data_IF_848345510382
#
_entry.id   IF_848345510382
#
_cell.length_a   1.000
_cell.length_b   1.000
_cell.length_c   1.000
_cell.angle_alpha   90.00
_cell.angle_beta   90.00
_cell.angle_gamma   90.00
#
_symmetry.space_group_name_H-M   'P 1'
#
loop_
_entity.id
_entity.type
_entity.pdbx_description
1 polymer ?
#
# COMPACT_ATOMS: atom_id res chain seq x y z
N UNK A 1 47.42 26.75 105.99
CA UNK A 1 48.70 26.75 105.76
C UNK A 1 48.75 28.46 104.62
N UNK A 2 49.36 29.15 104.80
CA UNK A 2 49.64 30.42 104.39
C UNK A 2 49.79 30.03 102.40
N UNK A 3 48.80 30.51 101.76
CA UNK A 3 49.02 30.47 100.17
C UNK A 3 50.00 31.96 99.95
N UNK A 4 51.27 31.06 99.25
CA UNK A 4 52.22 32.38 99.02
C UNK A 4 51.80 32.38 97.57
N UNK A 5 51.00 34.14 97.31
CA UNK A 5 51.30 34.27 95.89
C UNK A 5 52.55 34.43 95.49
N UNK A 6 52.76 33.54 94.43
CA UNK A 6 53.99 34.08 93.66
C UNK A 6 53.64 35.51 92.57
N UNK A 7 53.91 36.43 92.57
CA UNK A 7 53.83 37.67 91.89
C UNK A 7 54.62 37.63 90.54
N UNK A 8 53.91 38.26 89.80
CA UNK A 8 54.90 38.17 88.17
C UNK A 8 56.33 38.76 88.12
N UNK A 9 57.33 37.57 87.94
CA UNK A 9 58.33 37.79 87.90
C UNK A 9 59.16 36.79 88.51
N UNK A 10 58.70 35.93 89.57
CA UNK A 10 58.90 35.11 90.56
C UNK A 10 59.31 33.37 89.93
N UNK A 11 58.35 33.52 88.62
CA UNK A 11 58.78 32.35 88.40
C UNK A 11 59.99 31.87 87.83
N UNK A 12 60.86 30.85 87.65
CA UNK A 12 61.58 30.75 86.86
C UNK A 12 61.39 30.41 85.57
N UNK A 13 62.11 30.79 85.06
CA UNK A 13 61.85 31.00 82.82
C UNK A 13 61.65 29.21 83.04
N UNK A 14 61.56 28.35 83.26
CA UNK A 14 61.59 26.87 83.30
C UNK A 14 60.84 25.84 84.70
N UNK A 15 59.62 25.48 84.37
CA UNK A 15 59.24 24.88 85.92
C UNK A 15 59.12 23.63 84.65
N UNK A 16 60.43 22.88 85.24
CA UNK A 16 60.91 21.13 85.03
C UNK A 16 60.04 20.55 85.80
N UNK A 17 58.78 19.64 86.08
CA UNK A 17 58.09 19.08 86.94
C UNK A 17 57.46 19.68 87.76
N UNK A 18 56.50 20.77 87.68
CA UNK A 18 55.85 20.77 88.43
C UNK A 18 54.35 20.64 88.14
N UNK A 19 53.88 19.97 89.05
CA UNK A 19 52.71 19.55 88.85
C UNK A 19 51.65 20.64 89.67
N UNK A 20 50.41 21.39 88.37
CA UNK A 20 49.59 21.87 88.96
C UNK A 20 48.16 21.02 90.03
N UNK A 21 47.81 21.55 91.25
CA UNK A 21 47.53 20.33 91.47
C UNK A 21 46.17 20.76 90.64
N UNK A 22 44.60 19.67 91.07
CA UNK A 22 43.32 19.91 90.60
C UNK A 22 42.23 21.07 90.73
N UNK A 23 43.02 21.90 91.63
CA UNK A 23 42.05 22.90 92.43
C UNK A 23 42.43 24.42 91.89
N UNK A 24 43.67 24.30 91.05
CA UNK A 24 44.23 25.22 90.06
C UNK A 24 43.97 25.38 89.01
N UNK A 25 43.75 26.81 88.51
CA UNK A 25 43.42 27.43 87.35
C UNK A 25 44.39 27.92 86.75
N UNK A 26 44.78 27.61 85.49
CA UNK A 26 45.66 28.59 84.76
C UNK A 26 45.14 29.40 84.14
N UNK A 27 44.65 30.69 84.82
CA UNK A 27 44.50 32.01 84.37
C UNK A 27 44.97 32.86 83.38
N UNK A 28 45.73 32.48 82.17
CA UNK A 28 46.79 32.78 81.53
C UNK A 28 46.02 33.35 79.50
N UNK A 29 46.32 34.38 79.53
CA UNK A 29 46.16 34.51 77.97
C UNK A 29 46.76 33.74 77.14
N UNK A 30 45.48 32.31 76.63
CA UNK A 30 46.52 31.45 76.16
C UNK A 30 46.80 32.08 74.59
N UNK A 31 47.24 33.19 74.46
CA UNK A 31 48.01 33.36 72.80
C UNK A 31 49.01 33.01 72.97
N UNK A 32 49.79 32.51 74.44
CA UNK A 32 51.42 32.62 74.28
C UNK A 32 51.21 30.30 75.08
N UNK A 33 50.10 30.00 75.20
CA UNK A 33 50.42 28.34 75.71
C UNK A 33 50.94 27.87 74.38
N UNK A 34 52.12 27.47 74.86
CA UNK A 34 52.61 26.53 73.79
C UNK A 34 52.72 25.06 73.96
N UNK A 35 52.47 23.96 73.86
CA UNK A 35 52.22 22.68 74.07
C UNK A 35 52.75 22.28 73.11
N UNK A 36 54.25 21.70 73.07
CA UNK A 36 55.24 20.83 72.29
C UNK A 36 54.86 19.71 71.95
N UNK A 37 55.24 18.91 70.92
CA UNK A 37 55.20 17.82 70.58
C UNK A 37 54.20 17.20 69.32
N UNK A 38 52.97 18.19 69.03
CA UNK A 38 52.38 17.97 67.79
C UNK A 38 52.69 18.13 66.34
N UNK A 39 52.39 17.61 65.48
CA UNK A 39 52.67 17.95 64.26
C UNK A 39 51.95 18.66 63.20
N UNK A 40 51.82 19.35 62.10
CA UNK A 40 51.08 19.83 62.00
C UNK A 40 49.78 19.11 61.15
N UNK A 41 48.40 19.53 61.69
CA UNK A 41 47.47 18.60 61.47
C UNK A 41 47.29 18.02 62.54
N UNK A 42 47.69 17.91 63.63
CA UNK A 42 47.27 17.52 65.03
C UNK A 42 46.65 18.13 66.29
N UNK A 43 45.37 17.70 66.49
CA UNK A 43 44.64 18.47 67.44
C UNK A 43 44.79 17.95 68.68
N UNK A 44 44.57 18.52 70.02
CA UNK A 44 44.68 18.10 70.83
C UNK A 44 43.62 17.29 71.68
N UNK A 45 43.46 16.10 72.16
CA UNK A 45 42.32 15.51 72.16
C UNK A 45 42.79 14.69 74.37
N UNK A 46 41.85 15.14 74.61
CA UNK A 46 41.32 13.99 75.61
C UNK A 46 40.98 12.90 75.71
N UNK A 47 41.47 11.90 76.48
CA UNK A 47 41.38 10.56 76.86
C UNK A 47 40.07 10.14 77.65
N UNK A 48 39.50 11.49 78.06
CA UNK A 48 37.84 10.91 79.14
C UNK A 48 38.38 11.26 80.70
N UNK A 49 40.05 11.37 81.09
CA UNK A 49 40.22 11.02 82.26
C UNK A 49 41.34 12.05 82.60
N UNK A 50 41.55 13.24 81.41
CA UNK A 50 42.06 13.69 81.97
C UNK A 50 43.95 14.30 81.56
N UNK A 51 44.00 13.13 80.61
CA UNK A 51 45.15 13.34 80.13
C UNK A 51 44.99 13.77 78.46
N UNK A 52 45.93 14.49 78.72
CA UNK A 52 46.12 15.42 77.17
C UNK A 52 47.10 14.55 75.93
N UNK A 53 47.10 14.22 74.95
CA UNK A 53 47.45 13.78 73.58
C UNK A 53 47.52 14.40 72.14
N UNK A 54 48.13 14.43 71.24
CA UNK A 54 48.42 14.92 69.92
C UNK A 54 47.62 13.75 69.56
N UNK A 55 46.57 13.55 68.93
CA UNK A 55 46.19 12.99 67.90
C UNK A 55 45.98 13.64 66.38
N UNK A 56 46.07 12.92 65.66
CA UNK A 56 45.37 13.02 64.37
C UNK A 56 43.93 14.04 64.20
N UNK A 57 43.94 15.36 63.34
CA UNK A 57 42.62 15.48 63.55
C UNK A 57 41.89 14.55 62.74
N UNK A 58 40.79 13.59 63.37
CA UNK A 58 39.77 13.07 63.24
C UNK A 58 38.88 13.54 62.04
N UNK A 59 39.44 13.61 60.14
CA UNK A 59 38.66 14.00 59.49
C UNK A 59 37.38 13.48 59.68
N UNK A 60 36.45 14.39 60.23
CA UNK A 60 35.21 14.02 60.57
C UNK A 60 34.07 13.28 60.29
N UNK A 61 34.44 12.55 59.57
CA UNK A 61 33.61 10.95 58.76
C UNK A 61 34.56 9.92 58.58
N UNK A 62 34.37 8.61 59.97
CA UNK A 62 34.90 7.56 59.82
C UNK A 62 34.09 6.49 58.22
N UNK A 63 35.48 5.94 58.21
CA UNK A 63 34.96 4.76 56.62
C UNK A 63 33.82 3.96 56.93
N UNK A 64 33.61 3.74 55.99
CA UNK A 64 32.46 2.75 56.13
C UNK A 64 31.25 3.10 55.77
N UNK A 65 29.96 2.56 55.28
CA UNK A 65 28.52 2.76 54.98
C UNK A 65 27.89 4.45 55.77
N UNK A 66 27.37 5.07 55.44
CA UNK A 66 26.29 5.76 55.95
C UNK A 66 25.15 5.71 54.96
N UNK A 67 24.55 4.45 54.98
CA UNK A 67 23.79 4.71 53.73
C UNK A 67 23.25 4.29 52.64
N UNK A 68 23.72 6.00 52.16
CA UNK A 68 23.27 5.82 50.61
C UNK A 68 24.68 6.08 50.27
N UNK A 69 26.09 6.33 51.02
CA UNK A 69 27.21 6.91 50.63
C UNK A 69 28.17 6.00 51.55
N UNK A 70 29.37 5.39 50.92
CA UNK A 70 30.30 4.76 51.56
C UNK A 70 31.54 5.92 51.66
N UNK A 71 31.69 5.79 52.50
CA UNK A 71 33.04 6.44 52.82
C UNK A 71 34.54 6.10 53.19
N UNK A 72 35.39 6.54 52.50
CA UNK A 72 36.62 5.53 52.32
C UNK A 72 38.43 6.39 52.55
N UNK A 73 39.09 6.24 52.32
CA UNK A 73 40.01 6.72 52.64
C UNK A 73 40.37 7.77 53.98
N UNK A 74 40.00 6.90 54.94
CA UNK A 74 40.45 7.99 56.17
C UNK A 74 39.00 9.28 55.77
N UNK A 75 38.08 8.83 54.96
CA UNK A 75 37.17 10.66 55.22
C UNK A 75 37.73 11.39 53.79
N UNK A 76 38.44 10.96 52.91
CA UNK A 76 38.67 11.32 52.18
C UNK A 76 37.84 11.11 50.61
N UNK A 77 37.07 9.60 50.61
CA UNK A 77 36.38 9.52 49.30
C UNK A 77 35.01 9.15 49.68
N UNK A 78 34.35 9.52 48.81
CA UNK A 78 32.54 9.80 49.01
C UNK A 78 31.61 9.01 48.11
N UNK A 79 31.23 7.95 48.32
CA UNK A 79 30.70 7.21 46.74
C UNK A 79 29.65 6.96 46.83
N UNK A 80 28.56 7.29 46.06
CA UNK A 80 27.44 7.10 46.00
C UNK A 80 27.01 5.66 45.72
N UNK A 81 26.37 4.76 46.81
CA UNK A 81 26.19 3.52 46.75
C UNK A 81 25.27 3.35 45.20
N UNK A 82 25.45 2.30 44.56
CA UNK A 82 24.79 1.34 43.56
C UNK A 82 23.14 1.40 43.59
N UNK A 83 22.19 2.01 43.28
CA UNK A 83 20.59 1.81 43.45
C UNK A 83 20.09 2.68 44.44
N UNK A 84 20.99 3.38 45.37
CA UNK A 84 20.01 4.07 46.33
C UNK A 84 19.85 5.63 45.33
N UNK A 85 20.46 5.81 44.58
CA UNK A 85 19.57 7.25 43.60
C UNK A 85 18.09 6.77 43.58
N UNK A 86 17.26 7.19 44.30
CA UNK A 86 15.80 7.22 43.50
C UNK A 86 15.23 8.74 42.95
N UNK A 87 14.00 8.33 42.17
CA UNK A 87 13.33 9.71 41.65
C UNK A 87 13.37 10.62 42.85
N UNK A 88 13.10 10.52 43.92
CA UNK A 88 12.77 11.39 44.91
C UNK A 88 14.21 12.42 45.43
N UNK A 89 15.28 11.79 44.92
CA UNK A 89 16.73 12.04 44.81
C UNK A 89 17.31 12.80 43.68
N UNK A 90 16.65 12.88 42.90
CA UNK A 90 17.11 13.18 41.17
C UNK A 90 16.31 14.93 41.70
N UNK A 91 17.10 15.32 40.80
CA UNK A 91 16.37 17.27 40.74
C UNK A 91 15.14 16.68 39.99
N UNK A 92 14.08 17.94 40.79
CA UNK A 92 12.91 17.76 39.59
C UNK A 92 13.05 18.27 37.86
N UNK A 93 12.08 17.79 36.80
CA UNK A 93 12.13 18.04 36.27
C UNK A 93 11.59 19.80 36.03
N UNK A 94 11.53 20.87 35.32
CA UNK A 94 11.53 22.26 35.16
C UNK A 94 9.74 22.53 35.05
N UNK A 95 9.32 21.21 34.32
CA UNK A 95 7.87 21.01 33.32
C UNK A 95 7.36 20.10 33.17
N UNK A 96 6.36 19.61 32.81
CA UNK A 96 5.55 18.66 32.57
C UNK A 96 5.98 18.21 31.03
N UNK A 97 5.90 17.37 30.40
CA UNK A 97 5.85 16.92 28.72
C UNK A 97 8.00 17.22 28.97
N UNK A 98 8.68 16.74 30.42
CA UNK A 98 10.49 16.78 29.63
C UNK A 98 10.57 15.24 29.99
N UNK A 99 11.77 14.82 29.20
CA UNK A 99 12.54 13.93 29.26
C UNK A 99 13.61 14.15 30.03
N UNK A 100 14.45 13.41 30.85
CA UNK A 100 15.78 13.57 31.00
C UNK A 100 16.94 12.52 30.47
N UNK A 101 17.56 13.57 29.38
CA UNK A 101 18.46 12.55 28.41
C UNK A 101 19.70 13.61 27.75
N UNK A 102 20.44 13.33 26.93
CA UNK A 102 21.62 14.06 25.99
C UNK A 102 20.76 14.15 24.57
N UNK A 103 20.65 15.34 23.62
CA UNK A 103 20.55 16.01 22.99
C UNK A 103 22.10 16.33 22.47
N UNK A 104 23.02 17.19 23.39
CA UNK A 104 24.53 17.57 22.64
C UNK A 104 24.90 16.89 22.40
N UNK A 105 26.42 16.56 21.44
CA UNK A 105 26.74 15.52 20.82
C UNK A 105 28.26 15.89 21.74
N UNK A 106 28.32 14.81 21.54
CA UNK A 106 29.81 14.34 22.88
C UNK A 106 29.26 13.67 24.03
N UNK A 107 30.34 13.27 25.13
CA UNK A 107 30.12 13.55 26.99
C UNK A 107 29.76 14.41 27.38
N UNK A 108 28.75 14.50 28.31
CA UNK A 108 28.49 15.81 29.40
C UNK A 108 27.34 15.29 30.58
N UNK A 109 26.84 16.12 30.80
CA UNK A 109 25.29 16.28 31.98
C UNK A 109 24.29 15.74 31.23
N UNK A 110 23.45 15.46 32.00
CA UNK A 110 21.66 14.96 31.02
C UNK A 110 21.03 16.66 31.46
N UNK A 111 20.56 16.62 30.10
CA UNK A 111 19.81 17.81 29.65
C UNK A 111 18.33 17.11 29.68
N UNK A 112 17.44 17.71 29.91
CA UNK A 112 15.84 18.11 29.62
C UNK A 112 15.64 18.19 28.31
N UNK A 113 15.06 17.41 28.01
CA UNK A 113 14.70 17.25 26.41
C UNK A 113 13.17 17.55 26.42
N UNK A 114 12.65 18.20 25.71
CA UNK A 114 11.35 18.61 24.87
C UNK A 114 10.49 17.47 24.22
N UNK A 115 9.25 16.88 24.79
CA UNK A 115 8.63 16.13 23.53
C UNK A 115 7.81 16.98 22.59
N UNK A 116 8.46 17.12 21.36
CA UNK A 116 7.75 17.89 20.19
C UNK A 116 6.71 17.55 19.42
N UNK A 117 6.46 18.47 18.56
CA UNK A 117 5.06 17.77 18.24
C UNK A 117 5.19 16.50 17.11
N UNK A 118 4.03 15.74 17.02
CA UNK A 118 3.92 14.65 17.04
C UNK A 118 4.39 13.78 17.62
N UNK A 119 4.59 14.19 19.23
CA UNK A 119 4.67 13.08 20.28
C UNK A 119 3.57 13.27 21.40
N UNK A 120 3.10 12.66 21.64
CA UNK A 120 1.93 12.80 23.30
C UNK A 120 2.68 11.89 24.70
N UNK A 121 2.82 12.49 25.42
CA UNK A 121 3.00 12.04 26.68
C UNK A 121 2.30 12.19 27.35
N UNK A 122 1.90 11.03 27.65
CA UNK A 122 0.00 10.35 28.63
C UNK A 122 0.65 9.40 29.80
N UNK A 123 0.74 9.70 31.45
CA UNK A 123 1.25 9.48 31.95
C UNK A 123 2.65 9.15 31.87
N UNK A 124 2.72 7.90 31.81
CA UNK A 124 4.63 7.29 31.65
C UNK A 124 4.73 6.63 30.15
N UNK A 125 3.51 6.75 29.67
CA UNK A 125 3.68 6.51 28.07
C UNK A 125 3.75 7.52 27.14
N UNK A 126 4.49 7.22 26.00
CA UNK A 126 5.15 8.08 24.97
C UNK A 126 3.98 7.66 23.45
N UNK A 127 3.45 8.36 22.79
CA UNK A 127 3.09 8.16 22.04
C UNK A 127 2.99 8.86 20.65
N UNK A 128 2.95 8.35 19.80
CA UNK A 128 2.54 9.39 18.43
C UNK A 128 1.66 9.96 18.12
N UNK A 129 1.53 11.20 18.32
CA UNK A 129 0.51 12.28 18.30
C UNK A 129 -0.47 12.49 16.87
N UNK A 130 0.26 12.40 16.10
CA UNK A 130 -0.28 12.22 14.96
C UNK A 130 0.29 10.10 14.81
N UNK A 131 -0.66 9.70 15.14
CA UNK A 131 -0.89 8.88 14.83
C UNK A 131 -0.92 8.17 13.19
N UNK A 132 -0.30 8.65 12.43
CA UNK A 132 -0.28 8.05 10.65
C UNK A 132 -0.50 6.63 10.78
N UNK A 133 -2.36 6.54 11.18
CA UNK A 133 -2.26 5.09 10.44
C UNK A 133 -1.67 4.77 9.50
N UNK A 134 -0.99 3.24 9.61
CA UNK A 134 -0.43 2.32 8.42
C UNK A 134 -1.00 3.04 7.50
N UNK A 135 -0.37 3.51 6.31
CA UNK A 135 -1.12 3.59 4.91
C UNK A 135 -1.77 2.45 4.68
N UNK A 136 -2.91 3.12 4.65
CA UNK A 136 -4.11 2.37 4.16
C UNK A 136 -4.53 1.87 2.74
N UNK A 137 -4.88 1.01 2.42
CA UNK A 137 -5.20 1.04 0.97
C UNK A 137 -5.97 0.02 1.01
N UNK A 138 -7.35 0.06 0.35
CA UNK A 138 -8.50 -0.32 0.01
C UNK A 138 -8.82 -0.61 -1.57
N UNK A 139 -9.04 -1.77 -2.44
CA UNK A 139 -9.75 -1.83 -3.78
C UNK A 139 -10.88 -2.15 -3.47
N UNK A 140 -11.51 -1.20 -4.16
CA UNK A 140 -13.27 -1.61 -4.62
C UNK A 140 -13.76 -2.20 -6.23
N UNK A 141 -14.03 -3.28 -6.13
CA UNK A 141 -14.34 -3.82 -7.58
C UNK A 141 -15.64 -3.91 -8.19
N UNK A 142 -15.94 -2.71 -8.72
CA UNK A 142 -17.84 -2.75 -9.00
C UNK A 142 -17.92 -3.10 -10.46
N UNK A 143 -19.09 -4.14 -10.33
CA UNK A 143 -19.37 -4.93 -11.45
C UNK A 143 -20.98 -4.91 -11.73
N UNK A 144 -21.46 -3.94 -10.86
CA UNK A 144 -22.98 -3.75 -11.07
C UNK A 144 -22.95 -2.16 -10.66
N UNK A 145 -24.24 -1.85 -11.13
CA UNK A 145 -24.35 -0.33 -10.75
C UNK A 145 -24.89 0.36 -9.45
N UNK A 146 -24.27 0.94 -8.57
CA UNK A 146 -24.10 1.13 -7.61
C UNK A 146 -23.68 2.46 -7.29
N UNK A 147 -23.86 2.72 -5.95
CA UNK A 147 -23.78 4.33 -5.11
C UNK A 147 -22.38 3.66 -4.42
N UNK A 148 -21.27 4.47 -4.58
CA UNK A 148 -20.16 4.08 -3.99
C UNK A 148 -19.75 5.38 -2.82
N UNK A 149 -19.23 5.14 -1.64
CA UNK A 149 -18.96 6.33 -0.94
C UNK A 149 -17.58 5.98 -0.07
N UNK A 150 -17.17 7.21 -0.52
CA UNK A 150 -15.55 7.10 -0.13
C UNK A 150 -15.23 7.07 1.01
N UNK A 151 -14.32 6.32 1.65
CA UNK A 151 -13.60 5.71 2.86
C UNK A 151 -13.50 7.06 3.78
N UNK A 152 -13.65 7.62 4.79
CA UNK A 152 -13.72 8.69 5.39
C UNK A 152 -11.92 9.35 5.72
N UNK A 153 -10.75 8.04 5.65
CA UNK A 153 -9.62 8.25 5.64
C UNK A 153 -9.28 8.21 4.69
N UNK A 154 -9.84 7.81 3.18
CA UNK A 154 -9.12 7.87 2.12
C UNK A 154 -8.90 9.41 1.45
N UNK A 155 -7.14 9.77 1.20
CA UNK A 155 -6.79 10.67 0.46
C UNK A 155 -6.97 11.35 -0.67
N UNK A 156 -6.57 9.47 -1.56
CA UNK A 156 -6.23 9.67 -3.07
C UNK A 156 -6.91 8.35 -3.36
N UNK A 157 -7.66 8.76 -4.75
CA UNK A 157 -8.23 7.70 -5.39
C UNK A 157 -7.64 7.29 -7.02
N UNK A 158 -7.65 6.56 -7.37
CA UNK A 158 -7.19 6.20 -8.55
C UNK A 158 -8.75 5.38 -8.97
N UNK A 159 -8.83 5.42 -9.58
CA UNK A 159 -10.23 5.01 -10.54
C UNK A 159 -9.51 4.70 -11.82
N UNK A 160 -10.02 3.17 -12.10
CA UNK A 160 -10.21 2.61 -13.38
C UNK A 160 -11.32 1.92 -14.06
N UNK A 161 -11.52 2.39 -14.66
CA UNK A 161 -12.96 2.32 -15.34
C UNK A 161 -13.10 2.06 -16.83
N UNK A 162 -13.86 0.74 -17.15
CA UNK A 162 -13.57 0.02 -18.44
C UNK A 162 -15.50 0.65 -18.69
N UNK A 163 -15.86 0.48 -19.89
CA UNK A 163 -17.15 0.47 -20.59
C UNK A 163 -17.89 -1.08 -20.71
N UNK A 164 -18.38 -1.49 -21.23
CA UNK A 164 -18.83 -2.81 -21.56
C UNK A 164 -18.47 -3.15 -23.13
N UNK A 165 -18.03 -4.38 -23.15
CA UNK A 165 -17.92 -4.82 -24.47
C UNK A 165 -18.88 -5.10 -25.73
N UNK A 166 -18.29 -4.99 -26.74
CA UNK A 166 -20.02 -4.96 -28.10
C UNK A 166 -20.01 -6.87 -28.45
N UNK A 167 -21.09 -7.01 -28.80
CA UNK A 167 -21.45 -8.29 -29.01
C UNK A 167 -21.40 -8.57 -30.25
N UNK A 168 -20.76 -9.78 -30.59
CA UNK A 168 -20.45 -10.36 -32.16
C UNK A 168 -21.80 -10.34 -33.27
N UNK A 169 -21.31 -10.29 -34.43
CA UNK A 169 -22.16 -11.03 -35.09
C UNK A 169 -22.65 -12.05 -35.81
N UNK A 170 -23.59 -12.41 -36.02
CA UNK A 170 -24.04 -13.56 -36.39
C UNK A 170 -23.45 -13.85 -37.86
N UNK A 171 -23.14 -15.25 -37.97
CA UNK A 171 -22.67 -15.57 -39.24
C UNK A 171 -23.86 -15.94 -40.68
N UNK A 172 -23.64 -15.34 -41.58
CA UNK A 172 -24.32 -15.63 -43.06
C UNK A 172 -24.82 -16.84 -43.08
N UNK A 173 -26.06 -17.69 -43.33
CA UNK A 173 -26.49 -18.72 -44.14
C UNK A 173 -27.06 -17.99 -45.76
N UNK A 174 -25.82 -18.91 -46.44
CA UNK A 174 -26.61 -19.04 -47.68
C UNK A 174 -26.18 -20.74 -48.61
N UNK A 175 -26.28 -20.48 -50.08
CA UNK A 175 -26.29 -21.54 -50.45
C UNK A 175 -24.74 -22.23 -50.73
N UNK A 176 -24.30 -23.85 -50.74
CA UNK A 176 -23.03 -23.84 -51.17
C UNK A 176 -22.32 -23.64 -51.98
N UNK A 177 -23.28 -23.12 -53.39
CA UNK A 177 -22.56 -22.22 -54.22
C UNK A 177 -22.39 -21.08 -54.24
N UNK A 178 -22.59 -20.27 -52.88
CA UNK A 178 -21.96 -19.09 -52.59
C UNK A 178 -21.25 -19.19 -51.93
N UNK A 179 -20.14 -17.59 -51.98
CA UNK A 179 -19.60 -17.40 -50.54
C UNK A 179 -20.43 -17.02 -49.37
N UNK A 180 -19.82 -17.09 -48.16
CA UNK A 180 -20.27 -17.40 -46.62
C UNK A 180 -19.26 -16.88 -45.79
N UNK A 181 -19.59 -15.78 -45.52
CA UNK A 181 -18.88 -15.11 -43.94
C UNK A 181 -19.22 -15.23 -42.98
N UNK A 182 -18.31 -15.65 -42.00
CA UNK A 182 -18.95 -15.36 -40.18
C UNK A 182 -19.12 -13.98 -39.89
N UNK A 183 -19.68 -14.13 -38.53
CA UNK A 183 -20.05 -12.34 -38.74
C UNK A 183 -18.69 -11.91 -37.59
N UNK A 184 -18.59 -10.45 -37.84
CA UNK A 184 -17.37 -10.34 -36.73
C UNK A 184 -17.32 -9.99 -35.70
N UNK A 185 -16.27 -10.12 -34.72
CA UNK A 185 -16.49 -9.98 -33.44
C UNK A 185 -16.49 -8.72 -32.83
N UNK A 186 -17.44 -8.34 -31.14
CA UNK A 186 -17.73 -7.16 -30.94
C UNK A 186 -16.58 -6.42 -30.79
N UNK A 187 -16.02 -4.64 -30.31
CA UNK A 187 -15.40 -4.56 -29.71
C UNK A 187 -14.86 -4.28 -28.46
N UNK A 188 -14.04 -4.32 -27.76
CA UNK A 188 -13.85 -4.15 -26.25
C UNK A 188 -14.00 -2.63 -26.05
N UNK A 189 -13.99 -2.16 -25.02
CA UNK A 189 -13.94 -0.85 -24.45
C UNK A 189 -12.63 -0.58 -23.80
N UNK A 190 -12.04 0.63 -24.12
CA UNK A 190 -10.50 1.04 -23.41
C UNK A 190 -10.53 1.30 -22.11
N UNK A 191 -9.80 1.57 -21.32
CA UNK A 191 -9.91 1.56 -20.20
C UNK A 191 -9.70 3.42 -19.69
N UNK A 192 -10.66 3.80 -19.11
CA UNK A 192 -10.16 5.14 -18.76
C UNK A 192 -9.51 5.20 -17.08
N UNK A 193 -8.80 6.11 -16.89
CA UNK A 193 -8.07 5.80 -15.70
C UNK A 193 -7.83 7.45 -15.49
N UNK A 194 -8.39 7.59 -14.21
CA UNK A 194 -7.78 8.97 -13.50
C UNK A 194 -7.77 9.02 -12.09
N UNK A 195 -6.97 9.84 -11.73
CA UNK A 195 -6.40 10.01 -9.92
C UNK A 195 -7.54 11.06 -9.29
N UNK A 196 -8.06 11.27 -8.01
CA UNK A 196 -8.67 11.90 -7.69
C UNK A 196 -7.99 12.45 -6.24
N UNK A 197 -8.37 13.31 -5.62
CA UNK A 197 -8.14 13.97 -4.50
C UNK A 197 -9.28 13.55 -3.41
N UNK A 198 -9.32 13.39 -2.38
CA UNK A 198 -10.61 13.82 -1.35
C UNK A 198 -10.97 15.15 -1.37
N UNK A 199 -10.46 15.95 -1.64
CA UNK A 199 -11.26 17.37 -2.09
C UNK A 199 -11.83 17.25 -3.12
N UNK A 200 -11.83 16.59 -4.29
CA UNK A 200 -12.49 16.48 -5.82
C UNK A 200 -13.71 15.63 -5.70
N UNK A 201 -13.34 14.08 -4.42
CA UNK A 201 -14.63 13.43 -4.30
C UNK A 201 -15.22 13.82 -2.93
N UNK A 202 -16.02 14.66 -2.55
CA UNK A 202 -16.59 15.24 -1.05
C UNK A 202 -18.03 14.77 -0.95
N UNK A 203 -18.38 13.27 -1.47
CA UNK A 203 -19.96 12.53 -1.42
C UNK A 203 -19.45 11.46 -1.73
N UNK A 204 -20.71 10.42 -1.64
CA UNK A 204 -21.06 9.35 -2.47
C UNK A 204 -21.40 9.57 -3.69
N UNK A 205 -20.66 8.76 -5.23
CA UNK A 205 -20.56 8.61 -6.34
C UNK A 205 -21.61 7.51 -6.94
N UNK A 206 -22.43 7.88 -7.72
CA UNK A 206 -23.11 7.15 -8.42
C UNK A 206 -22.15 6.29 -9.82
N UNK A 207 -22.15 5.39 -9.32
CA UNK A 207 -21.59 3.91 -10.22
C UNK A 207 -22.26 3.59 -11.38
N UNK A 208 -22.09 3.81 -12.68
CA UNK A 208 -23.03 2.96 -13.73
C UNK A 208 -22.51 2.13 -14.33
N UNK A 209 -22.58 0.81 -14.64
CA UNK A 209 -21.79 -0.05 -15.55
C UNK A 209 -22.06 -0.65 -16.39
N UNK A 210 -22.05 -0.09 -17.56
CA UNK A 210 -22.52 -0.43 -18.67
C UNK A 210 -22.76 -2.07 -18.81
N UNK A 211 -23.70 -2.52 -19.79
CA UNK A 211 -24.39 -3.78 -19.89
C UNK A 211 -23.85 -4.12 -21.40
N UNK A 212 -23.23 -5.40 -21.21
CA UNK A 212 -22.22 -6.52 -22.45
C UNK A 212 -23.64 -5.81 -23.57
N UNK A 213 -23.09 -5.63 -24.67
CA UNK A 213 -23.60 -5.80 -25.82
C UNK A 213 -24.40 -7.28 -26.21
N UNK A 214 -25.28 -7.46 -26.68
CA UNK A 214 -25.70 -8.74 -27.34
C UNK A 214 -24.78 -9.48 -28.67
N UNK A 215 -25.02 -10.39 -28.72
CA UNK A 215 -24.34 -11.53 -29.62
C UNK A 215 -26.12 -11.27 -30.96
N UNK A 216 -25.47 -10.97 -31.97
CA UNK A 216 -26.34 -11.47 -33.08
C UNK A 216 -26.99 -12.61 -33.41
N UNK A 217 -28.03 -13.09 -33.53
CA UNK A 217 -28.78 -14.12 -33.40
C UNK A 217 -28.16 -15.06 -34.74
N UNK A 218 -28.11 -15.93 -34.37
CA UNK A 218 -28.35 -17.16 -35.86
C UNK A 218 -28.89 -17.19 -36.94
N UNK A 219 -28.68 -17.39 -38.19
CA UNK A 219 -29.36 -17.39 -38.99
C UNK A 219 -30.63 -18.90 -39.16
N UNK A 220 -32.02 -18.76 -39.21
CA UNK A 220 -32.61 -19.84 -39.98
C UNK A 220 -32.93 -20.21 -41.40
N UNK A 221 -33.33 -18.81 -41.94
CA UNK A 221 -33.67 -18.44 -43.09
C UNK A 221 -32.57 -18.52 -43.81
N UNK A 222 -32.60 -19.33 -45.18
CA UNK A 222 -31.96 -19.38 -46.34
C UNK A 222 -31.54 -18.18 -46.66
N UNK A 223 -30.78 -18.05 -47.06
CA UNK A 223 -29.92 -17.38 -48.26
C UNK A 223 -29.71 -15.64 -47.61
N UNK A 224 -29.57 -15.30 -46.35
CA UNK A 224 -30.04 -14.59 -45.04
C UNK A 224 -28.77 -14.09 -44.48
N UNK A 225 -28.49 -12.52 -44.95
CA UNK A 225 -27.09 -12.57 -43.77
C UNK A 225 -27.25 -11.88 -42.50
N UNK A 226 -26.10 -12.59 -41.53
CA UNK A 226 -26.02 -12.88 -40.08
C UNK A 226 -26.83 -11.51 -39.66
N UNK A 227 -27.56 -11.34 -38.31
CA UNK A 227 -27.87 -10.20 -37.73
C UNK A 227 -26.24 -9.73 -36.57
N UNK A 228 -27.04 -8.55 -36.83
CA UNK A 228 -25.67 -7.74 -36.41
C UNK A 228 -25.48 -7.92 -34.71
N UNK A 229 -24.66 -7.45 -33.85
CA UNK A 229 -24.76 -7.77 -32.71
C UNK A 229 -24.81 -6.43 -32.06
N UNK A 230 -24.62 -6.28 -31.40
CA UNK A 230 -25.09 -4.70 -30.24
C UNK A 230 -23.70 -3.93 -29.64
N UNK A 231 -23.99 -2.74 -29.90
CA UNK A 231 -22.74 -2.06 -29.18
C UNK A 231 -22.51 -2.78 -26.88
N UNK A 232 -21.72 -2.24 -26.44
CA UNK A 232 -21.64 -2.32 -24.74
C UNK A 232 -22.30 -0.97 -24.65
N UNK A 233 -22.49 -0.60 -23.61
CA UNK A 233 -23.05 0.59 -22.56
C UNK A 233 -21.87 1.48 -21.87
N UNK A 234 -22.02 2.26 -22.08
CA UNK A 234 -21.24 3.22 -21.51
C UNK A 234 -20.96 2.94 -20.09
N UNK A 235 -19.62 2.88 -18.95
CA UNK A 235 -19.74 3.07 -17.87
C UNK A 235 -19.43 4.40 -17.32
N UNK A 236 -19.90 4.85 -15.79
CA UNK A 236 -19.53 6.30 -15.71
C UNK A 236 -19.30 6.24 -13.87
N UNK A 237 -18.41 6.98 -13.96
CA UNK A 237 -17.89 7.50 -12.33
C UNK A 237 -18.71 8.72 -12.04
N UNK A 238 -20.14 8.83 -11.72
CA UNK A 238 -20.50 10.30 -11.71
C UNK A 238 -20.86 11.06 -12.98
N UNK A 239 -20.21 12.27 -12.84
CA UNK A 239 -20.18 13.03 -13.95
C UNK A 239 -18.68 13.01 -14.12
N UNK A 240 -17.84 12.36 -13.31
CA UNK A 240 -16.28 12.51 -13.35
C UNK A 240 -15.67 12.31 -14.08
N UNK A 241 -15.93 11.05 -14.60
CA UNK A 241 -15.18 10.09 -15.64
C UNK A 241 -16.37 9.15 -16.15
N UNK A 242 -15.78 9.35 -17.42
CA UNK A 242 -16.92 8.46 -18.32
C UNK A 242 -16.31 7.78 -19.48
N UNK A 243 -16.53 5.88 -19.54
CA UNK A 243 -15.67 5.34 -20.39
C UNK A 243 -17.24 4.81 -21.22
N UNK A 244 -16.76 4.68 -22.81
CA UNK A 244 -17.39 4.59 -23.47
C UNK A 244 -17.78 2.81 -24.24
N UNK A 245 -18.74 1.79 -23.95
CA UNK A 245 -18.75 0.59 -24.73
C UNK A 245 -18.14 0.40 -26.06
N UNK A 246 -17.56 -0.86 -26.28
CA UNK A 246 -16.95 -1.29 -27.84
C UNK A 246 -18.26 -1.36 -28.38
N UNK A 247 -18.34 -1.05 -29.97
CA UNK A 247 -19.03 -1.29 -31.22
C UNK A 247 -19.37 -2.76 -31.12
N UNK A 248 -20.47 -3.17 -31.85
CA UNK A 248 -20.96 -4.43 -32.07
C UNK A 248 -20.67 -4.91 -33.34
N UNK A 249 -20.63 -6.15 -33.74
CA UNK A 249 -19.88 -6.57 -34.76
C UNK A 249 -20.99 -7.39 -36.28
N UNK A 250 -20.20 -6.40 -37.06
CA UNK A 250 -21.57 -7.10 -38.45
C UNK A 250 -21.66 -8.20 -38.66
N UNK A 251 -22.78 -8.81 -38.81
CA UNK A 251 -23.29 -9.89 -39.39
C UNK A 251 -22.44 -10.69 -40.02
N UNK A 252 -22.29 -11.62 -41.01
CA UNK A 252 -21.40 -12.54 -42.12
C UNK A 252 -22.88 -12.03 -43.37
N UNK A 253 -22.02 -11.58 -44.58
CA UNK A 253 -22.70 -11.81 -45.98
C UNK A 253 -21.89 -12.63 -46.71
N UNK A 254 -22.21 -12.20 -48.00
CA UNK A 254 -21.53 -13.43 -48.83
C UNK A 254 -19.70 -12.73 -49.27
N UNK A 255 -19.56 -11.56 -48.68
CA UNK A 255 -18.32 -10.91 -48.64
C UNK A 255 -17.75 -10.69 -47.73
N UNK A 256 -18.34 -9.84 -46.11
CA UNK A 256 -17.47 -10.62 -45.32
C UNK A 256 -18.41 -10.09 -44.22
N UNK A 257 -18.03 -10.13 -42.73
CA UNK A 257 -18.65 -9.79 -41.27
C UNK A 257 -17.46 -8.53 -40.62
N UNK A 258 -17.53 -7.57 -40.90
CA UNK A 258 -16.56 -6.70 -39.96
C UNK A 258 -16.61 -6.37 -39.00
N UNK A 259 -15.15 -6.09 -37.68
CA UNK A 259 -15.65 -6.21 -36.66
C UNK A 259 -16.10 -5.29 -36.18
N UNK A 260 -16.62 -5.03 -34.61
CA UNK A 260 -16.89 -3.81 -34.32
C UNK A 260 -15.44 -2.51 -33.90
N UNK A 261 -16.67 -1.39 -34.14
CA UNK A 261 -15.11 -0.37 -33.90
C UNK A 261 -15.65 0.48 -32.79
N UNK A 262 -14.76 1.01 -31.86
CA UNK A 262 -14.98 1.64 -31.04
C UNK A 262 -14.10 2.92 -31.55
N UNK A 263 -14.69 4.23 -31.76
CA UNK A 263 -13.44 5.55 -31.86
C UNK A 263 -13.78 6.05 -30.54
N UNK A 264 -12.48 6.87 -29.95
CA UNK A 264 -12.16 7.71 -28.95
C UNK A 264 -11.74 8.39 -29.07
N UNK A 265 -12.78 10.04 -29.11
CA UNK A 265 -12.23 11.00 -29.58
C UNK A 265 -10.77 11.82 -28.56
N UNK A 266 -10.76 10.97 -27.40
CA UNK A 266 -9.61 11.68 -26.43
C UNK A 266 -8.98 10.53 -25.66
N UNK A 267 -8.82 9.51 -25.99
CA UNK A 267 -8.41 8.49 -24.97
C UNK A 267 -6.83 8.34 -26.03
N UNK A 268 -5.72 8.78 -24.66
CA UNK A 268 -3.94 8.20 -24.76
C UNK A 268 -4.04 6.73 -25.29
N UNK A 269 -5.21 5.58 -25.72
CA UNK A 269 -5.16 4.56 -25.82
C UNK A 269 -5.71 4.03 -27.13
N UNK A 270 -5.54 4.80 -28.35
CA UNK A 270 -6.03 4.43 -29.48
C UNK A 270 -7.90 3.83 -29.61
N UNK A 271 -8.05 3.33 -30.85
CA UNK A 271 -9.28 2.77 -31.22
C UNK A 271 -9.53 1.71 -31.04
N UNK A 272 -10.44 1.02 -30.71
CA UNK A 272 -10.26 -0.75 -30.58
C UNK A 272 -11.05 -1.13 -31.76
N UNK A 273 -10.88 -2.16 -32.69
CA UNK A 273 -11.60 -2.84 -33.54
C UNK A 273 -12.14 -4.31 -33.84
N UNK A 274 -12.96 -5.21 -33.85
CA UNK A 274 -13.29 -6.03 -33.77
C UNK A 274 -12.44 -7.33 -34.78
N UNK A 275 -11.83 -8.51 -34.50
CA UNK A 275 -12.00 -9.40 -35.90
C UNK A 275 -13.05 -8.82 -36.72
N UNK A 276 -12.17 -9.28 -37.63
CA UNK A 276 -13.07 -9.20 -38.78
C UNK A 276 -13.07 -10.44 -39.57
N UNK A 277 -14.11 -11.43 -40.02
CA UNK A 277 -14.43 -12.48 -41.21
C UNK A 277 -14.25 -12.02 -42.46
N UNK A 278 -13.86 -12.85 -43.45
CA UNK A 278 -13.60 -13.25 -45.46
C UNK A 278 -14.51 -14.13 -45.65
N UNK A 279 -14.62 -14.10 -46.97
CA UNK A 279 -15.32 -15.29 -47.69
C UNK A 279 -13.93 -16.29 -47.59
N UNK A 280 -14.07 -17.68 -46.91
CA UNK A 280 -12.91 -18.71 -47.31
C UNK A 280 -12.06 -18.67 -46.26
N UNK A 281 -12.01 -17.53 -45.63
CA UNK A 281 -10.79 -17.59 -44.18
C UNK A 281 -11.26 -18.44 -43.03
N UNK A 282 -10.37 -18.79 -42.60
CA UNK A 282 -10.12 -19.15 -41.03
C UNK A 282 -10.66 -17.30 -40.60
N UNK A 283 -11.35 -17.70 -39.15
CA UNK A 283 -12.00 -16.08 -38.55
C UNK A 283 -10.35 -15.61 -38.56
N UNK A 284 -10.40 -14.44 -39.07
CA UNK A 284 -9.56 -13.33 -38.14
C UNK A 284 -9.01 -13.64 -36.70
N UNK A 285 -8.07 -13.47 -36.61
CA UNK A 285 -7.54 -12.86 -35.17
C UNK A 285 -7.95 -11.03 -34.84
N UNK A 286 -8.42 -11.32 -33.49
CA UNK A 286 -8.47 -9.65 -33.64
C UNK A 286 -6.74 -8.87 -33.21
N UNK A 287 -6.50 -7.90 -34.06
CA UNK A 287 -5.26 -7.71 -34.12
C UNK A 287 -5.55 -6.18 -32.45
N UNK A 288 -4.00 -6.03 -31.84
CA UNK A 288 -4.00 -4.93 -30.96
C UNK A 288 -3.98 -3.75 -31.29
N UNK A 289 -4.63 -2.96 -31.51
CA UNK A 289 -3.90 -1.84 -31.48
C UNK A 289 -3.57 -0.73 -30.23
N UNK A 290 -2.08 -0.71 -29.32
CA UNK A 290 -1.61 -0.32 -28.34
C UNK A 290 -0.52 -0.23 -28.56
N UNK A 291 0.30 0.93 -27.87
CA UNK A 291 1.47 1.10 -27.85
C UNK A 291 1.74 1.16 -26.49
N UNK A 292 2.73 0.58 -25.43
CA UNK A 292 2.80 0.77 -23.98
C UNK A 292 3.68 1.97 -24.31
N UNK A 293 3.35 3.27 -23.57
CA UNK A 293 4.33 3.98 -22.92
C UNK A 293 4.49 3.40 -21.39
N UNK A 294 5.63 2.82 -20.41
CA UNK A 294 5.99 2.34 -19.41
C UNK A 294 5.08 2.37 -18.24
N UNK A 295 5.48 0.94 -17.61
CA UNK A 295 5.55 0.74 -16.24
C UNK A 295 4.22 0.66 -15.54
N UNK A 296 3.11 1.57 -15.74
CA UNK A 296 1.65 1.75 -15.26
C UNK A 296 0.55 1.76 -16.27
N UNK A 297 0.66 1.29 -17.28
CA UNK A 297 -0.21 1.43 -17.86
C UNK A 297 -1.25 -0.06 -18.13
N UNK A 298 -2.48 -0.09 -17.65
CA UNK A 298 -3.45 -1.09 -17.16
C UNK A 298 -4.00 -0.91 -18.71
N UNK A 299 -4.53 -1.57 -19.89
CA UNK A 299 -4.83 -1.19 -21.11
C UNK A 299 -5.71 -1.86 -21.55
N UNK A 300 -6.80 -1.46 -22.16
CA UNK A 300 -7.99 -1.39 -22.28
C UNK A 300 -8.56 -2.69 -23.15
N UNK A 301 -10.23 -2.88 -23.09
CA UNK A 301 -10.87 -4.09 -23.00
C UNK A 301 -10.43 -4.60 -24.62
N UNK A 302 -10.14 -5.93 -25.08
CA UNK A 302 -9.67 -6.98 -25.60
C UNK A 302 -10.99 -7.27 -26.55
N UNK A 303 -10.72 -7.35 -27.74
CA UNK A 303 -11.54 -7.88 -29.16
C UNK A 303 -11.88 -9.07 -28.82
N UNK A 304 -12.61 -9.20 -29.69
CA UNK A 304 -13.44 -10.98 -29.43
C UNK A 304 -12.80 -11.38 -31.16
N UNK A 305 -12.64 -12.69 -30.98
CA UNK A 305 -12.42 -13.13 -32.72
C UNK A 305 -13.33 -13.77 -33.51
N UNK A 306 -13.62 -13.00 -34.72
CA UNK A 306 -13.83 -13.30 -35.64
C UNK A 306 -14.89 -14.38 -36.43
N UNK A 307 -16.40 -14.92 -36.52
CA UNK A 307 -16.31 -16.21 -37.13
C UNK A 307 -16.12 -16.77 -38.31
N UNK A 308 -15.59 -18.09 -38.65
CA UNK A 308 -15.36 -18.40 -39.60
C UNK A 308 -16.37 -18.47 -40.71
N UNK A 309 -15.85 -18.23 -42.02
CA UNK A 309 -16.33 -18.15 -43.10
C UNK A 309 -15.88 -19.61 -44.06
N UNK A 310 -16.56 -19.78 -45.49
CA UNK A 310 -16.49 -20.47 -46.50
C UNK A 310 -16.76 -19.77 -47.95
N UNK A 311 -15.82 -20.17 -48.84
CA UNK A 311 -15.94 -20.08 -50.18
C UNK A 311 -17.14 -20.34 -50.50
N UNK A 312 -17.51 -20.36 -52.12
CA UNK A 312 -18.68 -21.13 -52.47
C UNK A 312 -17.78 -22.50 -52.96
N UNK A 313 -18.16 -23.79 -52.85
CA UNK A 313 -18.33 -24.67 -53.52
C UNK A 313 -17.31 -25.36 -53.03
N UNK A 314 -16.49 -24.82 -51.51
CA UNK A 314 -16.10 -25.62 -50.96
C UNK A 314 -16.62 -26.56 -49.49
N UNK A 315 -16.28 -27.68 -49.19
CA UNK A 315 -16.63 -28.42 -48.32
C UNK A 315 -15.41 -28.81 -47.52
N UNK A 316 -14.76 -27.86 -47.12
CA UNK A 316 -13.63 -28.22 -46.27
C UNK A 316 -14.08 -27.48 -44.22
N UNK A 317 -13.88 -27.56 -43.34
CA UNK A 317 -13.97 -27.05 -42.45
C UNK A 317 -13.12 -25.73 -42.21
N UNK A 318 -13.41 -24.67 -41.72
CA UNK A 318 -12.67 -23.37 -40.90
C UNK A 318 -12.79 -23.04 -39.49
N UNK A 319 -11.65 -22.86 -39.01
CA UNK A 319 -11.74 -22.25 -37.68
C UNK A 319 -12.49 -21.11 -37.26
N UNK A 320 -12.73 -20.87 -36.04
CA UNK A 320 -12.84 -19.93 -36.16
C UNK A 320 -11.16 -18.60 -35.20
N UNK A 321 -11.82 -17.13 -35.44
CA UNK A 321 -10.71 -16.75 -34.71
C UNK A 321 -10.40 -16.78 -33.45
N UNK A 322 -9.35 -16.70 -33.55
CA UNK A 322 -8.60 -16.90 -31.44
C UNK A 322 -8.18 -15.49 -31.34
N UNK A 323 -8.01 -15.68 -29.81
CA UNK A 323 -7.60 -14.37 -29.49
C UNK A 323 -6.14 -14.72 -29.02
N UNK A 324 -5.18 -13.50 -29.37
CA UNK A 324 -3.65 -13.64 -29.75
C UNK A 324 -3.10 -13.29 -27.97
N UNK A 325 -2.46 -14.21 -27.35
CA UNK A 325 -1.65 -14.11 -26.53
C UNK A 325 -0.74 -12.71 -26.03
N UNK A 326 -0.61 -12.48 -24.97
CA UNK A 326 0.25 -11.32 -24.72
C UNK A 326 1.69 -11.81 -23.92
N UNK A 327 2.52 -11.78 -25.31
CA UNK A 327 3.90 -12.05 -24.56
C UNK A 327 4.55 -10.98 -24.42
N UNK A 328 3.96 -10.43 -22.85
CA UNK A 328 4.93 -9.41 -22.25
C UNK A 328 4.76 -10.19 -20.44
N UNK A 329 4.86 -9.25 -19.50
CA UNK A 329 5.09 -9.37 -18.46
C UNK A 329 3.86 -10.46 -18.12
N UNK A 330 2.87 -11.17 -18.82
CA UNK A 330 1.92 -11.63 -18.29
C UNK A 330 1.75 -13.10 -18.97
N UNK A 331 2.76 -13.80 -18.80
CA UNK A 331 2.71 -15.22 -19.81
C UNK A 331 1.60 -16.37 -19.35
N UNK A 332 0.43 -15.82 -18.59
CA UNK A 332 -0.38 -16.98 -17.91
C UNK A 332 -1.75 -16.68 -18.18
N UNK A 333 -2.17 -15.52 -19.09
CA UNK A 333 -3.15 -15.22 -19.36
C UNK A 333 -3.83 -16.16 -20.79
N UNK A 334 -4.18 -17.03 -20.44
CA UNK A 334 -5.43 -18.22 -21.41
C UNK A 334 -5.85 -17.13 -22.68
N UNK A 335 -5.58 -17.50 -24.08
CA UNK A 335 -6.17 -16.89 -24.97
C UNK A 335 -7.44 -17.85 -25.17
N UNK A 336 -8.46 -16.93 -25.58
CA UNK A 336 -10.20 -17.76 -25.91
C UNK A 336 -9.77 -18.26 -27.62
N UNK A 337 -9.53 -19.45 -27.64
CA UNK A 337 -9.36 -20.18 -28.70
C UNK A 337 -10.52 -19.79 -29.34
N UNK A 338 -10.43 -19.76 -30.92
CA UNK A 338 -11.85 -19.89 -32.11
C UNK A 338 -12.01 -21.72 -31.82
N UNK A 339 -13.48 -21.88 -32.21
CA UNK A 339 -13.80 -23.05 -32.49
C UNK A 339 -13.57 -23.84 -33.31
N UNK A 340 -13.34 -25.18 -33.50
CA UNK A 340 -13.42 -26.38 -34.39
C UNK A 340 -14.32 -27.17 -35.43
N UNK A 341 -14.18 -27.66 -35.99
CA UNK A 341 -15.24 -28.87 -36.55
C UNK A 341 -16.63 -28.18 -36.67
N UNK A 342 -16.81 -26.94 -36.80
CA UNK A 342 -18.70 -26.57 -36.41
C UNK A 342 -18.64 -26.16 -35.20
N UNK A 343 -17.53 -26.50 -33.96
CA UNK A 343 -17.77 -25.78 -32.51
C UNK A 343 -17.80 -24.51 -32.17
N UNK A 344 -18.25 -24.34 -31.24
CA UNK A 344 -18.14 -22.86 -30.56
C UNK A 344 -16.98 -22.45 -30.39
N UNK A 345 -16.73 -21.12 -30.69
CA UNK A 345 -15.50 -20.50 -29.95
C UNK A 345 -15.58 -20.08 -28.67
N UNK A 346 -14.57 -20.50 -27.72
CA UNK A 346 -14.63 -20.37 -26.11
C UNK A 346 -14.53 -19.07 -25.73
N UNK A 347 -15.81 -19.04 -24.19
CA UNK A 347 -15.64 -18.14 -23.79
C UNK A 347 -14.15 -17.52 -23.22
N UNK A 348 -14.52 -15.77 -22.98
CA UNK A 348 -13.36 -15.02 -22.42
C UNK A 348 -13.46 -15.64 -20.83
N UNK A 349 -12.17 -15.49 -20.13
CA UNK A 349 -11.83 -15.94 -18.62
C UNK A 349 -11.98 -14.40 -17.96
N UNK A 350 -11.65 -14.91 -16.42
CA UNK A 350 -11.29 -13.54 -15.97
C UNK A 350 -9.93 -13.91 -15.25
N UNK A 351 -9.21 -12.90 -15.18
CA UNK A 351 -8.12 -12.76 -14.36
C UNK A 351 -7.63 -11.38 -14.10
N UNK A 352 -6.79 -12.21 -12.41
CA UNK A 352 -6.49 -10.55 -11.57
C UNK A 352 -4.96 -10.40 -11.94
N UNK A 353 -4.85 -9.35 -11.76
CA UNK A 353 -3.85 -8.78 -12.06
C UNK A 353 -2.90 -7.60 -11.23
N UNK A 354 -2.61 -7.76 -10.27
CA UNK A 354 -1.99 -7.08 -8.83
C UNK A 354 -3.76 -6.49 -8.69
N UNK A 355 -3.81 -5.29 -8.34
CA UNK A 355 -5.37 -4.90 -7.53
C UNK A 355 -6.48 -5.03 -8.58
N UNK A 356 -6.10 -5.33 -9.87
CA UNK A 356 -7.37 -5.24 -11.02
C UNK A 356 -8.00 -7.18 -11.49
N UNK A 357 -9.16 -6.85 -11.14
CA UNK A 357 -9.73 -8.20 -11.72
C UNK A 357 -10.02 -7.69 -13.51
N UNK A 358 -9.95 -8.29 -14.24
CA UNK A 358 -9.87 -7.83 -16.05
C UNK A 358 -10.24 -9.46 -16.82
N UNK A 359 -10.66 -9.13 -17.87
CA UNK A 359 -11.46 -9.94 -19.08
C UNK A 359 -10.84 -10.40 -19.65
N UNK A 360 -11.12 -11.35 -20.85
CA UNK A 360 -10.67 -11.52 -21.92
C UNK A 360 -11.59 -12.10 -22.87
N UNK A 361 -11.41 -11.72 -24.36
CA UNK A 361 -12.92 -11.95 -25.28
C UNK A 361 -13.08 -13.34 -25.52
N UNK A 362 -14.17 -12.98 -26.05
CA UNK A 362 -14.53 -14.77 -26.66
C UNK A 362 -14.38 -15.07 -28.06
N UNK A 363 -13.53 -15.83 -28.43
CA UNK A 363 -13.45 -16.90 -29.46
C UNK A 363 -14.45 -16.71 -30.39
N UNK A 364 -13.88 -16.90 -32.15
CA UNK A 364 -14.87 -17.14 -33.04
C UNK A 364 -15.64 -18.22 -33.37
N UNK A 365 -16.88 -18.84 -33.62
CA UNK A 365 -17.47 -19.89 -33.79
C UNK A 365 -16.54 -20.48 -35.47
N UNK A 366 -16.44 -21.80 -35.30
CA UNK A 366 -16.49 -22.65 -36.48
C UNK A 366 -17.54 -23.11 -37.76
N UNK A 367 -16.62 -22.75 -38.85
CA UNK A 367 -17.37 -23.53 -39.80
C UNK A 367 -17.26 -25.07 -40.42
N UNK A 368 -18.35 -26.00 -40.60
CA UNK A 368 -18.26 -27.00 -40.86
C UNK A 368 -19.78 -27.36 -42.13
N UNK A 369 -19.71 -28.31 -43.28
CA UNK A 369 -20.43 -28.32 -44.00
C UNK A 369 -21.24 -29.43 -43.54
N UNK A 370 -22.56 -29.21 -43.86
CA UNK A 370 -23.55 -29.78 -43.40
C UNK A 370 -24.22 -30.45 -42.32
N UNK A 371 -23.72 -28.88 -41.30
CA UNK A 371 -24.68 -28.85 -40.12
C UNK A 371 -24.37 -27.68 -39.64
N UNK A 372 -25.29 -27.62 -38.48
CA UNK A 372 -25.13 -26.50 -37.88
C UNK A 372 -24.00 -25.83 -37.15
N UNK A 373 -23.16 -24.92 -37.50
CA UNK A 373 -21.98 -23.78 -36.83
C UNK A 373 -21.99 -23.32 -35.20
N UNK A 374 -20.79 -23.07 -35.12
CA UNK A 374 -20.34 -22.96 -34.02
C UNK A 374 -20.64 -21.17 -33.65
N UNK A 375 -21.51 -21.39 -32.42
CA UNK A 375 -21.43 -19.31 -31.95
C UNK A 375 -20.16 -18.82 -31.81
N UNK A 376 -20.34 -17.78 -31.57
CA UNK A 376 -18.88 -17.28 -30.86
C UNK A 376 -19.19 -17.50 -29.24
N UNK A 377 -17.63 -16.91 -28.90
CA UNK A 377 -17.91 -16.72 -27.43
C UNK A 377 -17.80 -15.87 -26.56
N UNK A 378 -18.90 -16.05 -25.22
CA UNK A 378 -18.78 -14.54 -24.85
C UNK A 378 -17.46 -13.54 -24.29
N UNK A 379 -17.54 -12.66 -24.61
CA UNK A 379 -16.44 -11.69 -23.61
C UNK A 379 -16.52 -11.50 -22.21
N UNK A 380 -15.83 -11.04 -21.22
CA UNK A 380 -15.25 -10.95 -20.13
C UNK A 380 -15.36 -9.38 -19.86
N UNK A 381 -15.40 -9.07 -19.14
CA UNK A 381 -15.18 -7.39 -18.56
C UNK A 381 -14.60 -6.45 -19.86
N UNK A 382 -15.44 -5.43 -19.99
CA UNK A 382 -15.30 -4.60 -21.21
C UNK A 382 -15.22 -5.38 -22.31
N UNK A 383 -14.80 -6.67 -22.57
CA UNK A 383 -14.19 -7.39 -23.55
C UNK A 383 -15.34 -7.63 -24.73
N UNK A 384 -15.21 -7.76 -26.35
CA UNK A 384 -15.82 -8.35 -26.79
C UNK A 384 -16.59 -9.96 -27.22
N UNK A 385 -17.53 -9.80 -27.76
CA UNK A 385 -17.97 -11.18 -28.15
C UNK A 385 -17.32 -11.76 -29.12
N UNK A 386 -17.01 -13.01 -29.35
CA UNK A 386 -16.18 -13.71 -30.56
C UNK A 386 -17.93 -13.58 -31.93
N UNK A 387 -17.17 -13.67 -33.08
CA UNK A 387 -18.13 -13.80 -34.25
C UNK A 387 -18.54 -14.86 -34.50
N UNK A 388 -20.14 -15.32 -34.86
CA UNK A 388 -20.55 -16.76 -34.95
C UNK A 388 -20.03 -17.08 -36.77
N UNK A 389 -20.35 -18.59 -36.99
CA UNK A 389 -19.68 -18.97 -37.96
C UNK A 389 -20.97 -19.04 -38.85
N UNK A 390 -20.37 -18.87 -40.40
CA UNK A 390 -21.39 -19.22 -41.16
C UNK A 390 -21.85 -20.55 -41.63
N UNK A 391 -22.90 -20.48 -42.42
CA UNK A 391 -23.45 -22.16 -42.27
C UNK A 391 -23.95 -22.19 -43.81
N UNK A 392 -24.50 -23.55 -44.29
CA UNK A 392 -25.35 -23.62 -45.65
C UNK A 392 -26.54 -23.30 -45.20
N UNK A 393 -27.23 -23.69 -46.47
CA UNK A 393 -28.78 -23.19 -46.63
C UNK A 393 -28.86 -25.25 -45.55
N UNK A 394 -30.12 -24.77 -45.36
CA UNK A 394 -30.49 -26.06 -44.44
C UNK A 394 -30.27 -26.14 -42.30
N UNK A 395 -28.96 -25.17 -42.61
CA UNK A 395 -28.48 -25.26 -40.99
C UNK A 395 -28.82 -24.06 -40.98
N UNK A 396 -28.63 -23.70 -39.39
CA UNK A 396 -28.59 -22.32 -38.47
C UNK A 396 -27.10 -22.18 -38.73
N UNK A 397 -26.73 -21.32 -38.86
CA UNK A 397 -25.82 -20.42 -38.42
C UNK A 397 -24.80 -20.06 -37.15
N UNK A 398 -24.02 -19.53 -36.90
CA UNK A 398 -23.59 -19.45 -35.44
C UNK A 398 -24.25 -18.01 -35.12
N UNK A 399 -24.77 -17.95 -34.13
CA UNK A 399 -25.11 -16.62 -33.34
C UNK A 399 -23.34 -16.02 -32.60
N UNK A 400 -23.31 -14.60 -32.91
CA UNK A 400 -22.33 -14.07 -31.96
C UNK A 400 -22.45 -13.91 -30.71
N UNK A 401 -21.38 -14.21 -29.52
CA UNK A 401 -21.14 -13.88 -28.41
C UNK A 401 -21.43 -12.77 -27.81
N UNK A 402 -21.89 -12.59 -26.49
CA UNK A 402 -22.34 -11.44 -26.10
C UNK A 402 -20.76 -10.38 -25.41
N UNK A 403 -20.92 -9.39 -25.39
CA UNK A 403 -19.77 -8.47 -25.44
C UNK A 403 -19.28 -9.11 -23.40
N UNK A 404 -18.64 -8.68 -22.57
CA UNK A 404 -19.00 -8.55 -21.46
C UNK A 404 -19.12 -7.62 -20.77
N UNK A 405 -19.32 -7.39 -19.66
CA UNK A 405 -20.02 -6.06 -18.65
C UNK A 405 -19.05 -5.42 -18.27
N UNK A 406 -18.94 -4.06 -18.02
CA UNK A 406 -17.98 -2.98 -17.86
C UNK A 406 -17.84 -3.21 -16.28
N UNK A 407 -16.64 -2.77 -15.76
CA UNK A 407 -16.23 -2.69 -14.54
C UNK A 407 -15.62 -1.26 -13.93
N UNK A 408 -15.40 -1.43 -12.68
CA UNK A 408 -15.02 -0.04 -11.92
C UNK A 408 -14.51 -0.46 -10.76
N UNK A 409 -12.79 -0.26 -10.96
CA UNK A 409 -11.73 -0.31 -9.76
C UNK A 409 -11.16 0.88 -9.15
N UNK A 410 -11.45 1.01 -8.25
CA UNK A 410 -11.01 2.50 -7.26
C UNK A 410 -10.45 1.41 -6.55
N UNK A 411 -9.00 2.07 -6.09
CA UNK A 411 -8.04 2.00 -4.97
C UNK A 411 -7.55 2.94 -4.59
N UNK A 412 -8.43 3.38 -2.93
CA UNK A 412 -7.84 4.31 -2.19
C UNK A 412 -6.55 4.21 -1.11
N UNK A 413 -6.25 5.23 -0.85
CA UNK A 413 -4.85 5.39 -0.35
C UNK A 413 -5.25 6.33 0.70
N UNK A 414 -5.07 6.28 1.83
CA UNK A 414 -5.24 7.25 3.21
C UNK A 414 -3.84 7.59 3.84
#
# INVERSE_FOLDING_TARGET
>A
MPTTKLNNGQLPDSLSSKTIGTSNTINTNLTKLTIAGGSNGQVLSTNGSGNLSWATAGGGVTDGDKGDVTVSSSGATWTIDNGVVSYAKMQDVSATSRLLGRASSGAGDVEEITIGSGLTLTGTTISASGGGSAPQVQVDTITSSQTWTPPAWGKYFKVLLYGAGGGGGAGGRYATTSDRCGGGSGAGSPAVIADYTATQITGSVSITIGAGGTGGAGQTTNTTAGANGTAGGDSTFGSLLKCIGGGGGNGGSTSSGSGGVQYVTNSIFGNSSGGSSSNGATGNVSQRSWTVNEANSITGGYRGGGGSGQTANSTSSTQGGSHDYWTGIYSSVAASSGGTNGGNGNNGVTFTHGYATLGTPGGGGSYKTGQATGAGGNGQYGCGGGGGAASDNGFTSGAGGNGGGGICIIITVG
#
